data_IF_518274253488
#
_entry.id   IF_518274253488
#
_cell.length_a   1.000
_cell.length_b   1.000
_cell.length_c   1.000
_cell.angle_alpha   90.00
_cell.angle_beta   90.00
_cell.angle_gamma   90.00
#
_symmetry.space_group_name_H-M   'P 1'
#
loop_
_entity.id
_entity.type
_entity.pdbx_description
1 polymer ?
#
# COMPACT_ATOMS: atom_id res chain seq x y z
N UNK A 1 39.76 4.72 18.67
CA UNK A 1 40.11 5.95 17.54
C UNK A 1 38.76 6.54 16.77
N UNK A 2 38.52 7.69 16.80
CA UNK A 2 37.05 8.08 16.31
C UNK A 2 37.09 7.52 14.74
N UNK A 3 36.18 6.81 14.18
CA UNK A 3 36.02 6.93 13.43
C UNK A 3 34.97 7.66 12.22
N UNK A 4 35.16 7.87 10.94
CA UNK A 4 34.33 8.83 10.13
C UNK A 4 32.65 7.61 9.58
N UNK A 5 32.22 8.41 10.04
CA UNK A 5 30.27 7.61 10.02
C UNK A 5 29.55 8.11 9.41
N UNK A 6 29.33 7.24 8.00
CA UNK A 6 27.90 8.31 7.44
C UNK A 6 26.76 7.85 7.61
N UNK A 7 25.99 8.98 7.88
CA UNK A 7 24.55 9.12 8.52
C UNK A 7 23.48 9.84 7.62
N UNK A 8 22.99 8.99 6.41
CA UNK A 8 22.58 9.54 5.35
C UNK A 8 23.45 10.15 4.05
N UNK A 9 23.28 11.49 4.45
CA UNK A 9 23.85 12.55 3.85
C UNK A 9 25.05 13.36 4.16
N UNK A 10 25.19 12.64 5.70
CA UNK A 10 25.83 13.40 6.59
C UNK A 10 27.04 12.81 7.14
N UNK A 11 28.38 13.40 7.22
CA UNK A 11 29.12 12.13 7.75
C UNK A 11 29.43 13.43 8.84
N UNK A 12 29.68 12.28 9.98
CA UNK A 12 29.79 12.20 11.32
C UNK A 12 31.45 11.56 12.01
N UNK A 13 31.81 11.76 12.85
CA UNK A 13 33.01 11.46 13.42
C UNK A 13 32.44 9.98 14.66
N UNK A 14 32.38 9.24 14.92
CA UNK A 14 32.35 8.23 15.93
C UNK A 14 33.04 8.06 17.00
N UNK A 15 33.07 8.62 17.91
CA UNK A 15 33.51 8.23 19.05
C UNK A 15 33.54 6.77 19.65
N UNK A 16 32.41 6.06 19.55
CA UNK A 16 32.08 4.66 20.15
C UNK A 16 33.70 3.92 20.05
N UNK A 17 33.61 2.93 21.42
CA UNK A 17 35.00 2.75 21.75
C UNK A 17 34.55 1.02 21.42
N UNK A 18 33.05 0.59 21.47
CA UNK A 18 32.40 -0.79 21.18
C UNK A 18 32.13 -1.07 19.51
N UNK A 19 32.49 -2.39 19.27
CA UNK A 19 31.98 -2.59 17.53
C UNK A 19 30.44 -2.87 17.97
N UNK A 20 29.39 -2.27 16.57
CA UNK A 20 28.22 -2.03 16.92
C UNK A 20 28.01 -3.51 16.50
N UNK A 21 27.12 -4.12 17.82
CA UNK A 21 26.37 -5.24 17.96
C UNK A 21 25.16 -5.79 17.17
N UNK A 22 24.02 -4.82 16.77
CA UNK A 22 23.45 -4.77 16.23
C UNK A 22 23.30 -3.52 15.23
N UNK A 23 23.06 -3.99 13.99
CA UNK A 23 22.44 -2.63 13.19
C UNK A 23 21.31 -1.49 13.91
N UNK A 24 21.56 -0.47 13.48
CA UNK A 24 20.44 0.42 13.76
C UNK A 24 19.11 0.04 13.53
N UNK A 25 17.97 -0.19 14.02
CA UNK A 25 16.71 -0.72 13.54
C UNK A 25 16.68 0.19 12.48
N UNK A 26 15.68 0.00 11.48
CA UNK A 26 15.09 1.21 10.57
C UNK A 26 13.70 1.43 11.09
N UNK A 27 13.45 2.65 11.30
CA UNK A 27 12.35 3.38 12.53
C UNK A 27 11.20 3.78 12.06
N UNK A 28 11.17 3.52 10.64
CA UNK A 28 10.23 3.27 9.48
C UNK A 28 9.45 1.95 9.14
N UNK A 29 10.25 1.04 9.53
CA UNK A 29 9.68 -0.21 9.62
C UNK A 29 8.24 -0.77 9.95
N UNK A 30 8.10 -0.29 10.74
CA UNK A 30 6.71 -0.65 10.88
C UNK A 30 5.77 -0.43 9.95
N UNK A 31 5.58 0.63 9.32
CA UNK A 31 4.66 1.71 8.50
C UNK A 31 5.29 0.66 7.20
N UNK A 32 6.35 0.57 6.79
CA UNK A 32 6.76 -0.13 5.32
C UNK A 32 6.15 -1.32 5.50
N UNK A 33 6.50 -2.16 6.27
CA UNK A 33 6.18 -3.69 6.63
C UNK A 33 4.35 -3.46 6.51
N UNK A 34 3.66 -2.57 7.70
CA UNK A 34 2.37 -2.52 7.33
C UNK A 34 1.88 -2.59 6.24
N UNK A 35 2.20 -1.50 5.75
CA UNK A 35 1.67 -1.25 4.00
C UNK A 35 2.19 -2.43 3.11
N UNK A 36 3.30 -2.93 2.77
CA UNK A 36 3.83 -4.39 2.25
C UNK A 36 2.58 -5.55 2.17
N UNK A 37 2.66 -5.60 3.94
CA UNK A 37 1.24 -6.73 3.88
C UNK A 37 -0.24 -6.27 3.96
N UNK A 38 -0.50 -4.95 3.92
CA UNK A 38 -1.63 -4.58 3.05
C UNK A 38 -1.90 -4.60 2.01
N UNK A 39 -0.65 -4.57 0.70
CA UNK A 39 -0.97 -4.81 -1.09
C UNK A 39 -0.82 -5.92 -1.18
N UNK A 40 -0.07 -7.24 -0.14
CA UNK A 40 0.55 -8.92 -0.40
C UNK A 40 -1.02 -9.31 0.16
N UNK A 41 -1.50 -9.13 1.21
CA UNK A 41 -2.22 -10.03 1.81
C UNK A 41 -3.56 -9.40 2.50
N UNK A 42 -3.07 -8.00 3.28
CA UNK A 42 -4.44 -7.33 3.27
C UNK A 42 -6.53 -7.02 2.21
N UNK A 43 -5.31 -6.79 1.02
CA UNK A 43 -6.13 -6.72 0.03
C UNK A 43 -7.22 -7.55 -0.25
N UNK A 44 -6.12 -8.97 -0.52
CA UNK A 44 -6.25 -10.21 -0.97
C UNK A 44 -7.87 -10.93 0.06
N UNK A 45 -7.50 -10.14 1.50
CA UNK A 45 -8.33 -10.67 2.51
C UNK A 45 -9.28 -9.99 2.35
N UNK A 46 -9.74 -8.76 2.24
CA UNK A 46 -10.66 -8.10 1.78
C UNK A 46 -11.70 -8.33 0.62
N UNK A 47 -10.91 -8.45 -0.70
CA UNK A 47 -11.34 -9.22 -1.15
C UNK A 47 -12.01 -10.50 -1.56
N UNK A 48 -11.48 -11.46 -0.41
CA UNK A 48 -12.07 -12.58 0.09
C UNK A 48 -13.49 -12.20 0.86
N UNK A 49 -13.84 -11.60 1.50
CA UNK A 49 -14.54 -11.20 2.18
C UNK A 49 -15.88 -10.52 1.62
N UNK A 50 -15.46 -10.22 0.32
CA UNK A 50 -16.98 -9.55 -0.77
C UNK A 50 -16.92 -10.57 -2.06
N UNK A 51 -16.00 -11.94 -1.73
CA UNK A 51 -16.19 -12.95 -2.86
C UNK A 51 -16.90 -12.78 -4.04
N UNK A 52 -18.19 -12.89 -3.82
CA UNK A 52 -19.10 -13.20 -4.67
C UNK A 52 -20.41 -12.24 -4.37
N UNK A 53 -20.83 -11.96 -4.96
CA UNK A 53 -21.90 -10.86 -5.00
C UNK A 53 -23.48 -11.20 -6.09
N UNK A 54 -23.99 -11.40 -5.62
CA UNK A 54 -25.55 -12.25 -5.84
C UNK A 54 -26.04 -11.15 -6.40
N UNK A 55 -27.08 -11.64 -7.79
CA UNK A 55 -28.13 -10.71 -8.01
C UNK A 55 -29.56 -11.42 -6.87
N UNK A 56 -30.76 -10.41 -7.20
CA UNK A 56 -31.96 -10.39 -6.04
C UNK A 56 -32.45 -12.29 -6.37
N UNK A 57 -32.80 -12.01 -7.71
CA UNK A 57 -32.92 -13.34 -8.30
C UNK A 57 -31.90 -14.66 -8.13
N UNK A 58 -30.83 -14.32 -8.14
CA UNK A 58 -29.48 -15.36 -7.87
C UNK A 58 -29.00 -16.03 -8.91
N UNK A 59 -29.61 -15.40 -10.22
CA UNK A 59 -28.93 -15.77 -12.03
C UNK A 59 -28.24 -15.35 -11.88
N UNK A 60 -27.40 -13.99 -11.51
CA UNK A 60 -26.15 -13.16 -11.82
C UNK A 60 -25.26 -13.68 -10.21
N UNK A 61 -24.21 -13.86 -10.96
CA UNK A 61 -23.07 -14.08 -9.57
C UNK A 61 -21.54 -13.24 -10.55
N UNK A 62 -21.02 -12.42 -9.29
CA UNK A 62 -20.08 -11.71 -9.55
C UNK A 62 -18.94 -11.93 -8.72
N UNK A 63 -17.63 -12.34 -9.28
CA UNK A 63 -16.65 -13.03 -8.73
C UNK A 63 -16.01 -12.23 -8.23
N UNK A 64 -15.37 -11.57 -7.92
CA UNK A 64 -13.72 -10.85 -7.82
C UNK A 64 -12.51 -12.57 -8.20
N UNK A 65 -12.05 -12.19 -9.00
CA UNK A 65 -10.70 -13.46 -9.24
C UNK A 65 -9.11 -12.91 -8.29
N UNK A 66 -8.82 -11.98 -9.30
CA UNK A 66 -7.68 -11.04 -9.02
C UNK A 66 -7.97 -9.74 -8.30
N UNK A 67 -6.77 -8.82 -8.22
CA UNK A 67 -6.02 -7.71 -8.48
C UNK A 67 -4.92 -7.31 -8.66
N UNK A 68 -4.59 -6.14 -9.23
CA UNK A 68 -3.55 -5.64 -9.80
C UNK A 68 -3.33 -4.39 -9.57
N UNK A 69 -2.15 -4.11 -8.79
CA UNK A 69 -1.45 -2.40 -9.21
C UNK A 69 -0.89 -1.71 -10.18
N UNK A 70 -0.94 -0.71 -10.71
CA UNK A 70 -0.02 -0.35 -11.75
C UNK A 70 1.31 0.17 -10.71
N UNK A 71 2.39 -0.12 -11.25
CA UNK A 71 3.49 -0.03 -10.50
C UNK A 71 4.22 1.37 -10.87
N UNK A 72 3.55 1.87 -12.07
CA UNK A 72 3.88 3.27 -12.44
C UNK A 72 3.16 4.45 -12.02
N UNK A 73 3.36 5.21 -11.54
CA UNK A 73 1.92 6.03 -10.56
C UNK A 73 2.25 7.55 -11.69
N UNK A 74 1.52 8.20 -11.88
CA UNK A 74 0.90 8.84 -12.63
C UNK A 74 1.96 10.39 -12.37
N UNK A 75 2.31 10.71 -11.60
CA UNK A 75 3.11 11.50 -11.23
C UNK A 75 4.61 11.06 -10.16
N UNK A 76 5.52 11.79 -10.37
CA UNK A 76 6.65 11.06 -8.80
C UNK A 76 5.86 12.30 -7.76
N UNK A 77 6.92 11.72 -6.52
CA UNK A 77 6.37 12.27 -5.48
C UNK A 77 6.46 13.94 -5.07
N UNK A 78 7.56 14.06 -5.89
CA UNK A 78 7.98 15.79 -6.46
C UNK A 78 6.90 16.11 -6.83
N UNK A 79 6.39 15.79 -8.04
CA UNK A 79 5.57 16.46 -8.65
C UNK A 79 4.30 16.07 -8.22
N UNK A 80 3.82 15.31 -7.57
CA UNK A 80 2.33 15.73 -6.49
C UNK A 80 2.96 16.93 -5.69
N UNK A 81 4.21 17.10 -5.18
CA UNK A 81 3.87 18.26 -4.52
C UNK A 81 4.01 19.43 -4.41
N UNK A 82 4.34 19.41 -5.90
CA UNK A 82 4.63 21.07 -6.65
C UNK A 82 3.02 20.89 -7.25
N UNK A 83 2.14 19.80 -7.74
CA UNK A 83 0.97 20.30 -8.60
C UNK A 83 -0.44 19.99 -7.25
N UNK A 84 -0.09 19.92 -6.22
CA UNK A 84 -0.85 19.71 -4.79
C UNK A 84 -2.06 18.28 -5.56
N UNK A 85 -1.25 17.27 -5.98
CA UNK A 85 -1.70 15.73 -6.17
C UNK A 85 -1.17 14.87 -5.48
N UNK A 86 -2.23 13.83 -5.74
CA UNK A 86 -2.25 12.39 -4.60
C UNK A 86 -0.61 11.56 -5.36
N UNK A 87 -0.26 11.27 -4.36
CA UNK A 87 0.92 10.19 -5.21
C UNK A 87 0.14 9.01 -5.11
N UNK A 88 -0.29 7.93 -6.22
CA UNK A 88 -0.99 7.19 -6.28
C UNK A 88 -1.10 6.37 -7.55
N UNK A 89 -1.20 5.22 -7.46
CA UNK A 89 -1.25 4.15 -8.57
C UNK A 89 -2.82 3.60 -8.77
N UNK A 90 -3.45 3.16 -10.14
CA UNK A 90 -4.08 2.78 -10.16
C UNK A 90 -4.46 1.76 -9.84
N UNK A 91 -5.47 1.11 -9.16
CA UNK A 91 -5.81 -0.48 -8.90
C UNK A 91 -6.81 -1.15 -9.77
N UNK A 92 -6.57 -2.20 -10.20
CA UNK A 92 -7.49 -3.06 -11.07
C UNK A 92 -7.77 -4.09 -10.31
N UNK A 93 -9.21 -4.49 -10.44
CA UNK A 93 -9.28 -5.56 -10.20
C UNK A 93 -9.84 -6.82 -11.70
N UNK A 94 -9.81 -7.88 -11.23
CA UNK A 94 -10.23 -9.02 -12.68
C UNK A 94 -11.64 -9.12 -11.86
N UNK A 95 -12.62 -9.01 -12.81
CA UNK A 95 -14.18 -9.85 -12.25
C UNK A 95 -14.40 -11.13 -13.27
N UNK A 96 -14.96 -12.06 -12.59
CA UNK A 96 -16.07 -12.65 -13.45
C UNK A 96 -17.49 -12.11 -13.10
N UNK A 97 -18.10 -12.33 -14.38
CA UNK A 97 -19.88 -12.41 -14.60
C UNK A 97 -19.79 -13.98 -15.07
N UNK A 98 -21.07 -14.63 -14.19
CA UNK A 98 -21.36 -15.44 -14.26
C UNK A 98 -22.78 -15.27 -14.59
N UNK A 99 -23.77 -15.90 -15.80
CA UNK A 99 -25.17 -16.20 -15.57
C UNK A 99 -25.55 -16.83 -15.69
N UNK A 100 -26.40 -17.72 -15.03
CA UNK A 100 -26.54 -19.00 -14.89
C UNK A 100 -27.72 -19.32 -15.67
N UNK A 101 -28.44 -18.46 -16.36
CA UNK A 101 -29.40 -18.45 -17.23
C UNK A 101 -29.01 -19.50 -18.39
N UNK A 102 -27.95 -18.15 -19.00
CA UNK A 102 -27.14 -18.77 -20.23
C UNK A 102 -26.11 -19.03 -20.45
N UNK A 103 -25.64 -19.65 -18.99
CA UNK A 103 -24.06 -20.66 -18.49
C UNK A 103 -22.92 -19.39 -19.20
N UNK A 104 -23.45 -18.53 -19.68
CA UNK A 104 -22.04 -17.41 -20.13
C UNK A 104 -21.42 -16.60 -18.89
N UNK A 105 -20.08 -16.74 -18.94
CA UNK A 105 -19.12 -16.42 -18.29
C UNK A 105 -18.13 -15.35 -19.37
N UNK A 106 -18.32 -14.03 -17.92
CA UNK A 106 -17.17 -13.45 -18.96
C UNK A 106 -16.49 -12.63 -17.78
N UNK A 107 -15.15 -12.41 -18.06
CA UNK A 107 -14.01 -11.95 -17.32
C UNK A 107 -13.74 -10.27 -17.95
N UNK A 108 -13.64 -9.38 -16.99
CA UNK A 108 -13.45 -8.03 -17.36
C UNK A 108 -12.64 -7.74 -16.42
N UNK A 109 -11.28 -6.93 -17.11
CA UNK A 109 -10.96 -5.98 -15.64
C UNK A 109 -11.29 -4.28 -15.54
N UNK A 110 -11.53 -4.70 -14.16
CA UNK A 110 -12.55 -3.01 -13.88
C UNK A 110 -11.25 -2.41 -13.52
N UNK A 111 -11.32 -1.02 -13.53
CA UNK A 111 -11.04 -0.23 -12.60
C UNK A 111 -11.52 0.37 -11.66
N UNK A 112 -10.61 0.28 -10.53
CA UNK A 112 -11.50 -0.38 -8.88
C UNK A 112 -10.94 1.66 -8.15
N UNK A 113 -10.08 2.09 -8.53
CA UNK A 113 -9.97 3.71 -8.08
C UNK A 113 -8.05 3.55 -7.88
N UNK A 114 -7.71 5.03 -7.50
CA UNK A 114 -6.53 5.13 -7.20
C UNK A 114 -5.85 4.85 -5.84
N UNK A 115 -4.64 4.04 -5.46
CA UNK A 115 -4.28 3.88 -4.04
C UNK A 115 -3.19 4.41 -4.08
N UNK A 116 -3.15 5.44 -2.75
CA UNK A 116 -2.08 5.76 -2.29
C UNK A 116 -0.33 4.96 -2.52
N UNK A 117 0.25 5.46 -3.03
CA UNK A 117 1.57 5.21 -2.56
C UNK A 117 2.23 5.30 -1.43
N UNK A 118 3.12 4.42 -0.88
CA UNK A 118 3.71 4.73 0.07
C UNK A 118 5.17 5.46 -0.25
N UNK A 119 5.66 6.08 0.09
CA UNK A 119 7.28 7.13 -0.22
C UNK A 119 8.15 6.14 0.25
N UNK A 120 9.40 6.57 -0.01
CA UNK A 120 10.71 5.29 0.70
C UNK A 120 10.79 6.05 2.09
N UNK A 121 10.01 6.94 2.39
CA UNK A 121 9.73 7.75 3.46
C UNK A 121 8.94 6.96 4.44
N UNK A 122 8.34 6.59 4.00
CA UNK A 122 7.20 5.12 4.57
C UNK A 122 5.95 6.44 4.70
N UNK A 123 5.52 7.49 3.99
CA UNK A 123 4.66 8.82 4.38
C UNK A 123 3.83 8.63 2.91
N UNK A 124 3.03 9.28 2.90
CA UNK A 124 1.86 9.48 1.47
C UNK A 124 2.21 10.84 1.33
N UNK A 125 1.61 10.89 -0.13
CA UNK A 125 1.42 12.47 -0.15
C UNK A 125 0.01 12.38 -1.16
N UNK A 126 -0.62 13.49 -0.11
CA UNK A 126 -2.26 13.57 -0.45
C UNK A 126 -2.34 14.86 -0.40
N UNK A 127 -2.71 15.25 -2.03
CA UNK A 127 -3.31 16.74 -2.76
C UNK A 127 -1.96 17.50 -1.96
N UNK A 128 -0.68 16.43 -2.58
CA UNK A 128 0.50 17.73 -1.91
C UNK A 128 1.08 17.65 -0.56
N UNK A 129 0.45 17.10 0.22
CA UNK A 129 0.64 17.11 1.76
C UNK A 129 1.37 15.49 1.92
N UNK A 130 2.80 15.71 2.26
CA UNK A 130 2.94 14.53 2.87
C UNK A 130 2.47 14.45 4.38
N UNK A 131 1.87 12.90 4.76
CA UNK A 131 1.37 12.62 5.58
C UNK A 131 1.35 11.09 5.76
N UNK A 132 2.16 10.68 7.55
CA UNK A 132 2.50 9.63 8.04
C UNK A 132 0.90 9.19 8.66
N UNK A 133 0.97 7.68 8.82
CA UNK A 133 0.10 7.06 9.41
C UNK A 133 0.93 6.64 10.49
N UNK A 134 0.19 7.24 11.70
CA UNK A 134 0.56 7.34 13.48
C UNK A 134 -0.07 5.65 13.92
N UNK A 135 1.07 4.96 14.64
CA UNK A 135 0.17 4.22 14.88
C UNK A 135 -0.33 4.88 16.60
N UNK A 136 -1.39 3.78 16.98
CA UNK A 136 -2.39 4.77 18.13
C UNK A 136 -2.33 3.27 18.85
N UNK A 137 -1.57 3.58 20.21
CA UNK A 137 -2.50 2.74 21.36
C UNK A 137 -3.68 2.78 22.02
N UNK A 138 -4.67 2.22 21.79
CA UNK A 138 -6.01 3.02 22.29
C UNK A 138 -6.70 1.68 23.49
N UNK A 139 -6.83 2.63 24.56
CA UNK A 139 -7.49 1.60 26.06
C UNK A 139 -8.83 0.97 25.56
N UNK A 140 -8.94 -0.35 25.97
CA UNK A 140 -10.28 -1.33 25.77
C UNK A 140 -11.07 -0.10 26.21
N UNK A 141 -12.38 -0.18 25.65
CA UNK A 141 -13.70 0.15 26.96
C UNK A 141 -13.81 -1.17 27.97
N UNK A 142 -14.22 -0.50 29.07
CA UNK A 142 -14.69 -0.88 30.00
C UNK A 142 -13.20 -0.72 31.21
#
# INVERSE_FOLDING_TARGET
>A
MPKAVTYGKTERMSFARHEEIQSMPNLLEIQKNSYKWFLEEGLRDVFKDVDVITDYSGNLELRFVDYAMDENPKYTEEECKARDATYAAPLKVSVRLRNKETEEIKEQEIFMGDFPLMTNSGTFVINGAERVIVSQIVRSPG
#
